data_IF_638174160709
#
_entry.id   IF_638174160709
#
_cell.length_a   1.000
_cell.length_b   1.000
_cell.length_c   1.000
_cell.angle_alpha   90.00
_cell.angle_beta   90.00
_cell.angle_gamma   90.00
#
_symmetry.space_group_name_H-M   'P 1'
#
loop_
_entity.id
_entity.type
_entity.pdbx_description
1 polymer ?
#
# COMPACT_ATOMS: atom_id res chain seq x y z
N UNK A 1 42.85 34.69 -26.12
CA UNK A 1 41.79 33.36 -25.80
C UNK A 1 42.24 32.42 -24.45
N UNK A 2 41.49 33.08 -23.58
CA UNK A 2 40.98 32.50 -22.26
C UNK A 2 39.61 31.17 -22.09
N UNK A 3 39.63 30.22 -21.91
CA UNK A 3 38.41 29.37 -21.96
C UNK A 3 37.46 29.89 -21.16
N UNK A 4 35.86 30.24 -21.91
CA UNK A 4 34.71 30.12 -21.01
C UNK A 4 34.27 28.89 -19.94
N UNK A 5 34.77 29.39 -18.66
CA UNK A 5 33.87 28.21 -17.74
C UNK A 5 32.31 27.84 -18.06
N UNK A 6 32.47 26.92 -17.76
CA UNK A 6 31.04 26.31 -17.99
C UNK A 6 29.86 27.14 -16.40
N UNK A 7 28.91 27.66 -17.32
CA UNK A 7 28.04 27.91 -16.54
C UNK A 7 26.48 27.19 -16.98
N UNK A 8 26.32 26.27 -16.71
CA UNK A 8 24.50 26.07 -16.62
C UNK A 8 24.04 24.72 -15.51
N UNK A 9 23.49 25.36 -14.64
CA UNK A 9 22.66 23.98 -14.04
C UNK A 9 22.32 24.97 -12.87
N UNK A 10 22.68 26.05 -12.52
CA UNK A 10 22.08 27.28 -11.43
C UNK A 10 20.79 27.45 -11.94
N UNK A 11 21.15 28.39 -12.80
CA UNK A 11 20.00 29.02 -13.56
C UNK A 11 18.17 28.88 -13.62
N UNK A 12 17.63 27.55 -14.00
CA UNK A 12 16.83 26.81 -14.04
C UNK A 12 16.12 26.81 -12.92
N UNK A 13 16.79 26.70 -11.71
CA UNK A 13 15.86 26.54 -10.00
C UNK A 13 15.97 27.74 -9.87
N UNK A 14 17.14 28.92 -10.10
CA UNK A 14 16.50 30.80 -10.07
C UNK A 14 15.21 30.41 -10.27
N UNK A 15 15.27 30.26 -12.11
CA UNK A 15 14.24 30.77 -12.87
C UNK A 15 12.43 30.14 -12.26
N UNK A 16 12.79 28.78 -11.30
CA UNK A 16 11.22 27.82 -11.21
C UNK A 16 11.40 28.65 -10.00
N UNK A 17 11.94 29.25 -8.81
CA UNK A 17 11.33 29.83 -7.03
C UNK A 17 10.98 31.12 -8.02
N UNK A 18 11.43 31.86 -9.01
CA UNK A 18 10.87 33.30 -9.42
C UNK A 18 9.53 33.46 -10.12
N UNK A 19 8.82 31.62 -10.80
CA UNK A 19 7.70 31.89 -11.41
C UNK A 19 7.02 31.32 -9.90
N UNK A 20 7.66 30.71 -9.30
CA UNK A 20 6.91 30.03 -8.18
C UNK A 20 6.21 31.20 -6.82
N UNK A 21 6.95 32.62 -7.45
CA UNK A 21 6.60 33.58 -6.49
C UNK A 21 5.81 34.26 -6.99
N UNK A 22 5.81 34.44 -8.09
CA UNK A 22 4.70 35.20 -8.81
C UNK A 22 3.73 34.52 -9.13
N UNK A 23 3.68 32.86 -8.68
CA UNK A 23 2.35 33.07 -8.95
C UNK A 23 1.36 32.22 -7.28
N UNK A 24 2.13 33.23 -6.31
CA UNK A 24 1.70 32.91 -5.09
C UNK A 24 1.02 34.53 -4.59
N UNK A 25 -0.21 34.46 -4.95
CA UNK A 25 -0.65 36.10 -5.52
C UNK A 25 -0.99 36.21 -4.11
N UNK A 26 -1.40 37.66 -3.54
CA UNK A 26 -1.87 37.92 -2.11
C UNK A 26 -3.24 37.72 -2.02
N UNK A 27 -4.32 37.35 -2.98
CA UNK A 27 -5.90 37.48 -2.46
C UNK A 27 -6.04 36.53 -3.54
N UNK A 28 -7.27 35.81 -3.05
CA UNK A 28 -7.67 34.73 -3.83
C UNK A 28 -8.24 34.83 -4.89
N UNK A 29 -8.78 36.42 -5.94
CA UNK A 29 -9.72 36.74 -6.37
C UNK A 29 -8.72 36.33 -8.00
N UNK A 30 -7.37 36.54 -7.99
CA UNK A 30 -6.45 36.50 -9.12
C UNK A 30 -6.21 35.27 -9.35
N UNK A 31 -6.14 34.25 -8.81
CA UNK A 31 -5.42 33.18 -8.97
C UNK A 31 -5.70 32.52 -10.59
N UNK A 32 -6.83 32.41 -10.64
CA UNK A 32 -7.46 31.83 -11.95
C UNK A 32 -7.76 32.46 -12.85
N UNK A 33 -7.27 34.15 -12.64
CA UNK A 33 -7.15 34.15 -14.31
C UNK A 33 -5.95 33.66 -15.40
N UNK A 34 -6.78 33.64 -16.87
CA UNK A 34 -5.52 32.80 -17.57
C UNK A 34 -4.26 32.71 -17.94
N UNK A 35 -4.04 34.19 -17.73
CA UNK A 35 -2.53 34.72 -17.14
C UNK A 35 -1.47 33.75 -16.31
N UNK A 36 -2.45 33.56 -15.19
CA UNK A 36 -1.86 32.67 -13.75
C UNK A 36 -2.24 31.34 -14.14
N UNK A 37 -2.88 31.21 -14.51
CA UNK A 37 -3.00 29.93 -15.21
C UNK A 37 -1.91 29.09 -16.18
N UNK A 38 -1.40 30.23 -17.43
CA UNK A 38 -0.82 29.65 -17.86
C UNK A 38 0.66 29.79 -17.23
N UNK A 39 1.09 30.35 -16.33
CA UNK A 39 2.26 30.03 -15.50
C UNK A 39 2.47 29.23 -14.86
N UNK A 40 1.12 28.68 -14.31
CA UNK A 40 1.43 27.56 -12.89
C UNK A 40 1.45 26.47 -13.95
N UNK A 41 0.64 26.51 -15.28
CA UNK A 41 1.28 25.13 -15.77
C UNK A 41 2.53 25.17 -16.60
N UNK A 42 2.86 25.85 -17.10
CA UNK A 42 4.43 26.28 -17.43
C UNK A 42 5.35 26.11 -16.12
N UNK A 43 4.61 26.07 -14.94
CA UNK A 43 5.70 25.86 -13.34
C UNK A 43 5.53 24.32 -13.50
N UNK A 44 4.73 23.81 -13.59
CA UNK A 44 4.35 21.91 -13.74
C UNK A 44 4.88 21.52 -14.59
N UNK A 45 4.97 22.12 -15.83
CA UNK A 45 5.13 21.29 -16.97
C UNK A 45 7.11 21.25 -16.35
N UNK A 46 7.42 22.17 -16.19
CA UNK A 46 9.47 22.32 -16.18
C UNK A 46 9.22 21.77 -14.74
N UNK A 47 8.56 21.71 -13.68
CA UNK A 47 8.53 20.40 -12.60
C UNK A 47 8.37 18.87 -13.28
N UNK A 48 8.01 18.90 -14.08
CA UNK A 48 7.06 17.74 -13.76
C UNK A 48 8.52 16.33 -14.38
N UNK A 49 9.35 16.46 -14.41
CA UNK A 49 10.71 15.25 -14.27
C UNK A 49 10.83 14.82 -12.84
N UNK A 50 11.17 13.62 -12.56
CA UNK A 50 11.48 13.39 -11.04
C UNK A 50 12.87 13.22 -11.40
N UNK A 51 14.07 14.11 -11.00
CA UNK A 51 15.15 14.82 -11.02
C UNK A 51 15.66 14.15 -9.70
N UNK A 52 17.12 13.75 -9.79
CA UNK A 52 17.88 13.49 -8.52
C UNK A 52 18.72 15.24 -7.94
N UNK A 53 18.24 15.55 -6.61
CA UNK A 53 18.17 16.63 -6.59
C UNK A 53 20.15 16.80 -6.50
N UNK A 54 20.52 15.96 -6.27
CA UNK A 54 22.01 16.13 -6.49
C UNK A 54 23.11 16.30 -7.89
N UNK A 55 22.50 15.77 -8.67
CA UNK A 55 22.82 15.77 -10.12
C UNK A 55 21.80 16.40 -10.92
N UNK A 56 20.75 16.26 -10.31
CA UNK A 56 20.02 17.26 -11.47
C UNK A 56 19.49 16.75 -12.39
N UNK A 57 20.16 15.25 -12.86
CA UNK A 57 19.33 14.29 -13.77
C UNK A 57 17.96 13.94 -14.04
N UNK A 58 17.44 13.25 -14.75
CA UNK A 58 16.09 12.40 -14.83
C UNK A 58 17.04 11.09 -14.07
N UNK A 59 15.71 10.41 -13.03
CA UNK A 59 16.10 9.41 -12.32
C UNK A 59 16.37 7.96 -13.11
N UNK A 60 15.32 8.57 -14.43
CA UNK A 60 14.98 7.30 -15.05
C UNK A 60 15.92 7.04 -16.20
N UNK A 61 16.57 7.99 -16.87
CA UNK A 61 17.54 8.26 -17.23
C UNK A 61 18.77 7.89 -16.51
N UNK A 62 19.65 8.32 -15.33
CA UNK A 62 20.46 7.69 -14.58
C UNK A 62 20.51 6.25 -14.64
N UNK A 63 18.95 5.68 -13.94
CA UNK A 63 19.14 4.20 -13.96
C UNK A 63 19.46 3.58 -15.37
N UNK A 64 18.92 4.43 -16.69
CA UNK A 64 18.82 3.37 -18.12
C UNK A 64 20.69 3.75 -18.16
N UNK A 65 21.28 4.62 -18.04
CA UNK A 65 22.31 4.95 -18.79
C UNK A 65 23.64 3.78 -17.81
N UNK A 66 23.17 3.51 -16.28
CA UNK A 66 23.66 2.50 -15.49
C UNK A 66 23.31 1.10 -15.93
N UNK A 67 22.36 0.86 -16.52
CA UNK A 67 21.85 -0.76 -17.14
C UNK A 67 22.66 -0.76 -18.70
N UNK A 68 22.53 0.34 -19.34
CA UNK A 68 23.50 0.31 -20.79
C UNK A 68 24.95 0.47 -20.74
N UNK A 69 25.69 0.32 -19.79
CA UNK A 69 26.94 0.81 -19.45
C UNK A 69 27.22 1.46 -20.66
N UNK A 70 27.01 2.80 -20.64
CA UNK A 70 27.52 4.02 -21.76
C UNK A 70 27.05 5.44 -20.80
N UNK A 71 27.91 6.08 -19.99
CA UNK A 71 27.25 6.90 -19.58
C UNK A 71 27.78 8.49 -20.60
N UNK A 72 26.97 8.62 -21.79
CA UNK A 72 27.05 9.76 -22.28
C UNK A 72 26.69 10.97 -21.64
N UNK A 73 27.65 11.87 -21.16
CA UNK A 73 27.15 12.82 -20.37
C UNK A 73 26.82 14.06 -21.52
N UNK A 74 27.03 13.96 -22.79
CA UNK A 74 26.55 14.98 -23.76
C UNK A 74 25.14 15.08 -24.00
N UNK A 75 24.22 14.75 -23.56
CA UNK A 75 23.03 14.48 -23.22
C UNK A 75 21.94 15.09 -22.26
N UNK A 76 22.70 16.05 -21.61
CA UNK A 76 22.21 16.14 -20.19
C UNK A 76 20.33 16.63 -19.97
N UNK A 77 19.72 16.80 -20.99
CA UNK A 77 18.45 17.47 -20.78
C UNK A 77 17.24 17.09 -21.45
N UNK A 78 17.28 15.66 -22.00
CA UNK A 78 16.24 14.81 -22.28
C UNK A 78 15.73 14.05 -20.71
N UNK A 79 14.17 14.04 -20.70
CA UNK A 79 13.73 13.66 -19.71
C UNK A 79 12.94 12.34 -20.11
N UNK A 80 13.35 11.00 -19.76
CA UNK A 80 12.42 9.21 -19.59
C UNK A 80 11.37 8.92 -18.98
N UNK A 81 11.21 10.13 -17.86
CA UNK A 81 9.93 10.02 -17.13
C UNK A 81 8.69 9.17 -18.17
N UNK A 82 8.07 8.27 -17.68
CA UNK A 82 6.30 8.16 -18.45
C UNK A 82 6.07 8.72 -18.34
N UNK A 83 4.54 9.13 -18.65
CA UNK A 83 3.23 9.98 -18.28
C UNK A 83 2.76 9.65 -17.65
N UNK A 84 2.71 8.46 -16.73
CA UNK A 84 1.98 8.39 -15.33
C UNK A 84 3.18 9.01 -14.23
N UNK A 85 4.41 8.80 -14.37
CA UNK A 85 5.52 9.78 -13.18
C UNK A 85 5.30 10.97 -13.19
N UNK A 86 4.68 11.57 -14.67
CA UNK A 86 4.76 13.22 -14.87
C UNK A 86 3.50 13.86 -14.32
N UNK A 87 2.43 12.96 -14.71
CA UNK A 87 1.10 12.81 -13.76
C UNK A 87 0.86 13.18 -12.59
N UNK A 88 1.97 12.15 -11.94
CA UNK A 88 2.03 11.87 -10.21
C UNK A 88 2.98 13.07 -9.95
N UNK A 89 3.57 13.92 -10.74
CA UNK A 89 4.44 15.12 -10.15
C UNK A 89 3.93 16.63 -10.52
N UNK A 90 3.22 16.27 -11.25
CA UNK A 90 2.01 17.35 -11.29
C UNK A 90 1.20 17.50 -10.67
N UNK A 91 0.17 16.25 -10.42
CA UNK A 91 -0.69 16.33 -9.13
C UNK A 91 0.02 16.76 -7.63
N UNK A 92 1.53 16.33 -7.43
CA UNK A 92 2.32 17.07 -6.35
C UNK A 92 2.22 18.25 -5.98
N UNK A 93 3.26 18.76 -7.29
CA UNK A 93 3.24 20.13 -7.22
C UNK A 93 1.90 21.16 -6.83
N UNK A 94 0.97 20.49 -8.10
CA UNK A 94 -0.63 21.34 -7.75
C UNK A 94 -0.66 21.77 -6.50
N UNK A 95 -0.94 20.30 -5.47
CA UNK A 95 -1.14 20.75 -4.24
C UNK A 95 -0.47 21.16 -3.39
N UNK A 96 0.95 21.09 -3.78
CA UNK A 96 1.63 21.59 -2.76
C UNK A 96 1.78 23.14 -3.14
N UNK A 97 1.54 23.72 -4.46
CA UNK A 97 1.57 25.03 -4.01
C UNK A 97 -0.05 25.79 -4.52
N UNK A 98 -0.91 24.52 -4.56
CA UNK A 98 -2.36 25.58 -4.45
C UNK A 98 -2.31 25.50 -2.55
N UNK A 99 -2.07 24.90 -1.63
CA UNK A 99 -2.06 24.80 -0.14
C UNK A 99 -1.25 25.85 0.07
N UNK A 100 0.00 26.09 -0.72
CA UNK A 100 0.57 27.40 0.10
C UNK A 100 -0.20 28.78 -0.21
N UNK A 101 -0.81 28.72 -1.54
CA UNK A 101 -1.97 29.71 -1.73
C UNK A 101 -2.79 29.91 -0.90
N UNK A 102 -3.64 28.59 -0.29
CA UNK A 102 -4.78 28.50 0.98
C UNK A 102 -4.43 29.17 2.39
N UNK A 103 -3.25 28.90 2.56
CA UNK A 103 -2.41 28.89 3.73
C UNK A 103 -2.28 30.42 3.85
N UNK A 104 -1.32 31.49 3.16
CA UNK A 104 -1.49 32.75 2.52
C UNK A 104 -3.20 33.40 2.56
N UNK A 105 -4.32 32.73 2.18
CA UNK A 105 -5.36 33.45 1.87
C UNK A 105 -5.93 33.10 3.38
N UNK A 106 -5.24 32.71 4.43
CA UNK A 106 -5.70 31.68 5.73
C UNK A 106 -7.46 31.00 5.32
N UNK A 107 -7.57 30.22 4.12
CA UNK A 107 -8.31 29.16 3.91
C UNK A 107 -7.69 28.07 4.46
N UNK A 108 -8.61 26.94 4.93
CA UNK A 108 -8.49 25.52 5.32
C UNK A 108 -8.37 24.69 3.44
N UNK A 109 -7.70 23.36 4.10
CA UNK A 109 -7.48 22.81 2.74
C UNK A 109 -8.48 21.51 2.55
N UNK A 110 -10.02 21.42 1.90
CA UNK A 110 -10.58 20.46 2.01
C UNK A 110 -10.61 20.18 0.83
N UNK A 111 -11.09 18.95 0.19
CA UNK A 111 -11.21 18.24 -1.03
C UNK A 111 -12.56 18.87 -1.65
N UNK A 112 -13.20 19.54 -1.67
CA UNK A 112 -14.39 20.45 -1.99
C UNK A 112 -13.47 21.94 -2.60
N UNK A 113 -12.10 22.24 -2.25
CA UNK A 113 -11.40 23.80 -1.91
C UNK A 113 -10.83 23.13 -3.58
N UNK A 114 -10.46 22.12 -3.67
CA UNK A 114 -9.71 21.62 -4.82
C UNK A 114 -10.57 20.68 -6.00
N UNK A 115 -11.74 20.56 -6.06
CA UNK A 115 -12.76 20.50 -7.13
C UNK A 115 -12.38 21.58 -8.15
N UNK A 116 -13.00 22.84 -7.93
CA UNK A 116 -13.11 24.15 -8.56
C UNK A 116 -11.66 24.00 -9.47
N UNK A 117 -10.42 24.54 -8.76
CA UNK A 117 -8.98 24.67 -9.40
C UNK A 117 -9.05 23.61 -10.42
N UNK A 118 -9.04 22.03 -9.85
CA UNK A 118 -8.98 21.30 -11.05
C UNK A 118 -9.91 21.15 -12.54
N UNK A 119 -10.82 21.41 -12.25
CA UNK A 119 -11.66 20.67 -13.19
C UNK A 119 -11.37 22.30 -14.41
N UNK A 120 -10.83 23.61 -13.99
CA UNK A 120 -10.47 24.67 -14.49
C UNK A 120 -8.73 23.88 -15.21
N UNK A 121 -8.18 23.78 -14.90
CA UNK A 121 -6.50 23.33 -14.78
C UNK A 121 -7.55 21.96 -16.38
N UNK A 122 -8.22 21.39 -15.68
CA UNK A 122 -8.73 20.33 -16.56
C UNK A 122 -8.90 20.54 -18.25
N UNK A 123 -9.39 22.08 -18.33
CA UNK A 123 -10.15 22.66 -19.62
C UNK A 123 -8.67 23.06 -20.53
N UNK A 124 -7.13 23.14 -19.68
CA UNK A 124 -6.08 23.39 -20.12
C UNK A 124 -5.30 22.23 -19.97
N UNK A 125 -5.86 21.04 -20.14
CA UNK A 125 -5.04 20.01 -20.43
C UNK A 125 -3.93 19.21 -19.11
N UNK A 126 -4.83 19.82 -18.09
CA UNK A 126 -4.14 18.71 -16.67
C UNK A 126 -4.52 17.88 -17.01
N UNK A 127 -4.64 17.04 -16.34
CA UNK A 127 -4.51 15.65 -16.47
C UNK A 127 -5.21 14.87 -14.95
N UNK A 128 -4.08 15.15 -14.10
CA UNK A 128 -4.76 14.83 -12.74
C UNK A 128 -5.56 15.41 -12.11
N UNK A 129 -6.42 14.21 -11.29
CA UNK A 129 -7.77 14.56 -10.85
C UNK A 129 -7.69 14.02 -9.75
N UNK A 130 -8.56 14.42 -8.64
CA UNK A 130 -8.83 13.91 -7.36
C UNK A 130 -8.57 12.35 -6.73
N UNK A 131 -8.59 11.39 -7.79
CA UNK A 131 -8.05 10.18 -7.52
C UNK A 131 -6.53 9.45 -7.42
N UNK A 132 -5.58 11.00 -8.58
CA UNK A 132 -4.61 11.06 -8.34
C UNK A 132 -3.95 11.52 -7.00
N UNK A 133 -4.30 12.31 -6.26
CA UNK A 133 -4.76 12.59 -4.60
C UNK A 133 -4.65 12.15 -3.55
N UNK A 134 -5.64 11.12 -4.18
CA UNK A 134 -5.67 9.81 -2.81
C UNK A 134 -4.55 8.63 -3.09
N UNK A 135 -3.86 8.39 -4.56
CA UNK A 135 -2.86 7.73 -4.58
C UNK A 135 -2.17 8.50 -4.00
N UNK A 136 -1.56 9.77 -4.32
CA UNK A 136 -0.18 10.21 -3.47
C UNK A 136 -0.55 10.50 -2.07
N UNK A 137 -1.11 10.19 -1.31
CA UNK A 137 -1.67 10.64 0.29
C UNK A 137 -1.54 8.88 0.14
N UNK A 138 -1.53 8.07 -0.18
CA UNK A 138 -1.59 6.15 0.51
C UNK A 138 0.07 6.06 0.02
N UNK A 139 0.72 6.77 -1.06
CA UNK A 139 1.98 6.66 -1.46
C UNK A 139 3.09 7.25 -0.32
N UNK A 140 2.85 8.74 -0.53
CA UNK A 140 3.53 9.12 0.26
C UNK A 140 2.48 9.73 2.01
N UNK A 141 2.42 8.77 3.20
CA UNK A 141 1.49 9.27 4.30
C UNK A 141 2.75 10.12 4.78
N UNK A 142 4.07 10.34 4.66
CA UNK A 142 4.80 11.66 5.28
C UNK A 142 4.80 12.85 4.92
N UNK A 143 4.13 12.94 3.48
CA UNK A 143 4.12 14.39 3.13
C UNK A 143 2.63 14.73 2.72
N UNK A 144 1.83 13.64 1.89
CA UNK A 144 0.46 14.09 2.36
C UNK A 144 -0.78 13.28 3.22
N UNK A 145 -2.15 13.57 4.13
CA UNK A 145 -2.59 13.07 4.64
C UNK A 145 -3.95 13.34 4.12
N UNK A 146 -4.86 12.82 3.81
CA UNK A 146 -6.30 13.02 3.74
C UNK A 146 -7.40 12.27 5.23
N UNK A 147 -7.64 13.30 5.40
CA UNK A 147 -8.00 12.95 6.99
C UNK A 147 -10.05 13.09 6.76
N UNK A 148 -10.53 12.36 7.68
CA UNK A 148 -11.75 12.82 7.97
C UNK A 148 -12.36 13.52 9.03
N UNK A 149 -11.95 13.82 9.84
CA UNK A 149 -11.80 14.25 10.96
C UNK A 149 -10.71 15.76 11.11
N UNK A 150 -10.49 16.40 11.49
CA UNK A 150 -9.42 17.65 12.51
C UNK A 150 -9.51 17.03 12.91
N UNK A 151 -7.91 16.46 12.61
CA UNK A 151 -6.71 15.75 13.30
C UNK A 151 -5.83 17.22 13.69
N UNK A 152 -5.23 17.01 15.27
CA UNK A 152 -4.72 18.41 15.87
C UNK A 152 -3.55 18.26 15.00
N UNK A 153 -3.62 19.90 14.51
CA UNK A 153 -2.58 19.98 13.29
C UNK A 153 -0.95 19.95 14.28
N UNK A 154 -1.02 20.14 15.64
CA UNK A 154 0.40 20.17 15.95
C UNK A 154 1.57 18.92 15.74
N UNK A 155 0.95 17.92 15.31
CA UNK A 155 1.65 16.32 15.50
C UNK A 155 2.46 16.50 14.00
N UNK A 156 2.10 17.54 13.01
CA UNK A 156 2.77 16.90 11.83
C UNK A 156 3.03 18.62 10.91
N UNK A 157 4.49 18.78 11.70
CA UNK A 157 5.03 20.14 11.65
C UNK A 157 5.28 20.81 9.74
N UNK A 158 5.23 19.66 9.08
CA UNK A 158 5.32 20.03 7.46
C UNK A 158 4.23 19.28 6.59
N UNK A 159 3.75 18.39 6.81
CA UNK A 159 3.14 17.67 5.80
C UNK A 159 1.77 18.01 5.31
N UNK A 160 1.09 18.20 4.40
CA UNK A 160 -0.08 18.75 3.75
C UNK A 160 -1.24 17.87 4.41
N UNK A 161 -2.24 18.33 5.14
CA UNK A 161 -3.60 17.79 5.72
C UNK A 161 -4.32 18.50 4.48
N UNK A 162 -5.36 17.52 4.12
CA UNK A 162 -6.71 17.44 3.07
C UNK A 162 -7.64 17.20 4.15
N UNK A 163 -8.60 17.60 4.47
CA UNK A 163 -9.69 17.37 4.84
C UNK A 163 -10.90 16.65 4.44
N UNK A 164 -11.75 15.90 3.86
CA UNK A 164 -13.09 15.36 3.22
C UNK A 164 -13.71 15.65 4.43
N UNK A 165 -14.62 16.73 3.37
CA UNK A 165 -16.26 17.29 3.89
C UNK A 165 -17.13 16.67 4.04
N UNK A 166 -17.65 15.95 5.06
CA UNK A 166 -18.94 15.22 5.17
C UNK A 166 -20.10 16.44 4.96
N UNK A 167 -20.77 15.75 3.77
CA UNK A 167 -21.61 16.82 3.05
C UNK A 167 -23.06 16.99 4.12
N UNK A 168 -23.66 18.29 3.87
CA UNK A 168 -24.44 18.53 4.33
C UNK A 168 -24.25 19.68 5.69
N UNK A 169 -24.09 20.54 5.91
CA UNK A 169 -25.07 21.96 5.93
C UNK A 169 -24.77 22.90 5.09
N UNK A 170 -26.08 23.49 4.34
CA UNK A 170 -26.33 25.14 4.05
C UNK A 170 -25.59 25.86 5.70
N UNK A 171 -23.85 26.31 4.93
CA UNK A 171 -23.92 27.32 5.13
C UNK A 171 -22.97 28.69 4.48
N UNK A 172 -23.09 29.60 3.65
CA UNK A 172 -22.29 30.47 3.02
C UNK A 172 -21.93 30.95 4.67
N UNK A 173 -20.39 30.65 4.62
CA UNK A 173 -19.46 30.92 5.79
C UNK A 173 -18.06 30.41 5.36
N UNK A 174 -17.30 31.14 4.36
CA UNK A 174 -15.90 31.00 4.22
C UNK A 174 -16.11 30.94 5.92
N UNK A 175 -15.28 30.05 6.56
CA UNK A 175 -15.25 30.25 8.12
C UNK A 175 -13.07 30.40 8.26
N UNK A 176 -12.93 31.89 8.15
CA UNK A 176 -12.02 32.53 8.20
C UNK A 176 -11.32 31.84 9.60
N UNK A 177 -10.14 30.98 9.35
CA UNK A 177 -9.13 31.36 10.51
C UNK A 177 -8.97 32.21 12.04
N UNK A 178 -9.75 31.46 12.34
CA UNK A 178 -10.39 32.53 14.28
C UNK A 178 -8.93 31.57 15.26
N UNK A 179 -8.06 32.49 14.81
CA UNK A 179 -6.91 32.47 16.11
C UNK A 179 -5.92 31.85 15.48
N UNK A 180 -5.14 31.97 14.32
CA UNK A 180 -3.72 31.54 14.04
C UNK A 180 -2.76 32.82 13.90
N UNK A 181 -1.57 32.82 13.78
CA UNK A 181 -0.96 33.96 13.69
C UNK A 181 0.00 33.36 12.03
N UNK A 182 -0.57 34.72 11.24
CA UNK A 182 0.11 34.48 10.34
C UNK A 182 1.29 34.09 9.59
N UNK A 183 1.79 32.72 9.14
CA UNK A 183 3.39 32.44 9.09
C UNK A 183 3.31 33.27 7.95
N UNK A 184 4.92 33.51 8.06
CA UNK A 184 5.82 33.90 7.36
C UNK A 184 6.09 33.65 5.59
N UNK A 185 5.53 34.25 4.76
CA UNK A 185 6.05 33.65 3.24
C UNK A 185 7.23 33.05 2.99
N UNK A 186 8.26 33.25 3.80
CA UNK A 186 9.19 32.43 4.36
C UNK A 186 9.55 31.22 4.48
N UNK A 187 8.79 31.21 5.59
CA UNK A 187 8.21 29.68 6.23
C UNK A 187 7.59 28.68 6.00
N UNK A 188 6.27 29.26 4.71
CA UNK A 188 5.90 28.63 3.71
C UNK A 188 6.69 27.56 2.53
N UNK A 189 7.21 29.10 1.95
CA UNK A 189 8.33 28.24 1.00
C UNK A 189 8.86 27.26 1.80
N UNK A 190 9.44 27.26 2.66
CA UNK A 190 10.56 26.30 3.30
C UNK A 190 9.72 25.45 3.64
N UNK A 191 8.60 25.19 3.81
CA UNK A 191 8.10 23.91 4.27
C UNK A 191 7.18 23.41 2.61
N UNK A 192 7.20 23.93 1.84
CA UNK A 192 7.36 23.53 0.17
C UNK A 192 8.09 22.73 0.10
N UNK A 193 9.77 23.57 0.06
CA UNK A 193 10.95 22.81 -0.63
C UNK A 193 10.95 21.61 0.48
N UNK A 194 10.77 21.57 1.63
CA UNK A 194 11.00 20.50 2.38
C UNK A 194 10.41 19.09 2.01
N UNK A 195 9.20 19.40 1.77
CA UNK A 195 7.66 18.20 0.95
C UNK A 195 8.48 18.35 -0.01
N UNK A 196 8.94 18.89 -0.63
CA UNK A 196 8.90 18.60 -2.50
C UNK A 196 10.27 17.49 -2.33
N UNK A 197 11.60 17.86 -1.63
CA UNK A 197 12.61 16.92 -1.29
C UNK A 197 12.56 15.59 -0.65
N UNK A 198 10.91 15.69 0.06
CA UNK A 198 11.10 14.37 0.98
C UNK A 198 10.18 13.68 -0.47
N UNK A 199 9.45 14.12 -0.68
CA UNK A 199 8.44 13.38 -2.00
C UNK A 199 9.12 12.95 -2.99
N UNK A 200 10.01 13.52 -3.69
CA UNK A 200 11.31 13.08 -4.52
C UNK A 200 12.24 12.21 -4.03
N UNK A 201 12.78 12.18 -3.22
CA UNK A 201 13.20 11.26 -1.93
C UNK A 201 12.46 9.94 -2.75
N UNK A 202 11.41 9.88 -1.68
CA UNK A 202 10.62 8.34 -1.64
C UNK A 202 10.42 8.05 -3.15
N UNK A 203 9.75 8.94 -3.82
CA UNK A 203 9.13 8.62 -5.07
C UNK A 203 10.60 8.02 -5.73
N UNK A 204 11.80 9.01 -5.66
CA UNK A 204 13.22 8.25 -6.93
C UNK A 204 13.56 6.93 -6.27
N UNK A 205 13.45 6.83 -4.69
CA UNK A 205 13.77 5.19 -3.71
C UNK A 205 13.18 4.02 -4.70
N UNK A 206 11.58 4.56 -4.78
CA UNK A 206 10.76 3.45 -5.47
C UNK A 206 11.03 3.08 -6.52
N UNK A 207 10.93 4.27 -7.65
CA UNK A 207 11.58 3.96 -9.20
C UNK A 207 12.69 3.30 -9.54
N UNK A 208 13.63 3.40 -8.43
CA UNK A 208 14.87 3.31 -8.52
C UNK A 208 15.15 1.81 -8.39
N UNK A 209 13.96 1.24 -7.31
CA UNK A 209 14.35 -0.41 -7.06
C UNK A 209 13.17 -1.11 -7.82
N UNK A 210 12.10 -0.20 -8.32
CA UNK A 210 11.23 -0.75 -9.53
C UNK A 210 12.21 -1.66 -10.83
N UNK A 211 12.86 -0.56 -11.03
CA UNK A 211 13.57 -0.44 -12.65
C UNK A 211 14.78 -1.85 -12.25
N UNK A 212 15.56 -1.30 -10.88
CA UNK A 212 16.21 -2.44 -10.74
C UNK A 212 15.62 -3.71 -10.54
N UNK A 213 14.17 -4.36 -9.86
CA UNK A 213 13.68 -5.43 -10.18
C UNK A 213 12.78 -5.84 -11.44
N UNK A 214 12.89 -5.06 -12.38
CA UNK A 214 12.03 -5.36 -13.50
C UNK A 214 12.57 -5.00 -14.69
N UNK A 215 13.21 -4.05 -14.31
CA UNK A 215 14.00 -3.11 -15.99
C UNK A 215 13.23 -1.97 -16.65
N UNK A 216 14.19 -1.11 -17.34
CA UNK A 216 13.85 0.32 -17.52
C UNK A 216 12.41 -0.08 -18.42
N UNK A 217 12.57 -0.84 -19.26
CA UNK A 217 11.68 -0.95 -20.66
C UNK A 217 10.13 -0.88 -19.70
N UNK A 218 9.77 -2.34 -18.65
CA UNK A 218 8.76 -2.60 -18.47
C UNK A 218 8.29 -1.68 -17.45
N UNK A 219 9.02 -0.61 -16.65
CA UNK A 219 8.43 0.48 -15.63
C UNK A 219 7.81 1.42 -16.96
N UNK A 220 7.77 1.71 -18.23
CA UNK A 220 7.21 2.50 -18.91
C UNK A 220 5.87 2.02 -19.21
N UNK A 221 5.74 0.55 -19.30
CA UNK A 221 4.17 -0.30 -19.29
C UNK A 221 3.50 -0.03 -17.81
N UNK A 222 4.17 0.22 -16.81
CA UNK A 222 3.36 0.62 -15.39
C UNK A 222 2.22 1.64 -15.34
N UNK A 223 1.53 1.48 -14.56
CA UNK A 223 0.06 2.26 -14.29
C UNK A 223 0.79 2.88 -12.71
N UNK A 224 0.46 4.39 -12.31
CA UNK A 224 0.40 5.12 -11.19
C UNK A 224 0.09 4.05 -9.82
N UNK A 225 -1.25 3.05 -9.82
CA UNK A 225 -1.69 2.22 -9.37
C UNK A 225 -0.64 0.79 -9.14
N UNK A 226 0.08 0.61 -10.22
CA UNK A 226 1.26 -0.81 -9.82
C UNK A 226 2.21 -0.21 -9.21
N UNK A 227 2.70 1.24 -9.67
CA UNK A 227 3.82 2.04 -8.26
C UNK A 227 3.36 1.79 -7.05
N UNK A 228 2.00 2.11 -6.33
CA UNK A 228 1.10 1.54 -5.48
C UNK A 228 1.34 0.28 -4.71
N UNK A 229 0.79 -0.33 -5.20
CA UNK A 229 0.71 -2.11 -5.20
C UNK A 229 2.87 -2.19 -4.71
N UNK A 230 3.22 -1.96 -5.80
CA UNK A 230 4.96 -2.39 -5.71
C UNK A 230 5.31 -1.63 -4.49
N UNK A 231 4.97 -0.37 -3.85
CA UNK A 231 5.22 0.21 -2.24
C UNK A 231 4.79 -0.58 -1.18
N UNK A 232 3.76 -0.50 -1.93
CA UNK A 232 2.99 -1.31 -0.79
C UNK A 232 3.67 -2.61 -0.32
N UNK A 233 3.86 -3.32 -1.22
CA UNK A 233 4.20 -4.46 -1.13
C UNK A 233 6.22 -4.36 -0.68
N UNK A 234 7.05 -3.25 -1.11
CA UNK A 234 7.89 -2.77 -0.74
C UNK A 234 8.52 -2.64 1.04
N UNK A 235 7.14 -2.00 1.43
CA UNK A 235 6.92 -1.41 2.88
C UNK A 235 6.82 -2.56 3.61
N UNK A 236 5.62 -3.61 3.08
CA UNK A 236 5.63 -4.47 3.54
C UNK A 236 6.64 -5.30 3.40
N UNK A 237 7.33 -5.64 2.67
CA UNK A 237 8.51 -6.51 2.58
C UNK A 237 9.80 -5.64 3.59
N UNK A 238 9.95 -4.48 3.89
CA UNK A 238 10.95 -3.35 4.03
C UNK A 238 10.90 -3.43 6.06
N UNK A 239 9.98 -4.03 6.53
CA UNK A 239 9.71 -4.25 7.88
C UNK A 239 10.52 -5.47 8.22
N UNK A 240 11.01 -6.37 7.38
CA UNK A 240 12.40 -7.20 8.04
C UNK A 240 13.32 -6.86 6.45
N UNK A 241 14.55 -6.96 7.22
CA UNK A 241 15.79 -6.34 6.97
C UNK A 241 16.20 -4.96 6.70
N UNK A 242 16.63 -4.72 7.75
CA UNK A 242 17.90 -4.05 8.28
C UNK A 242 18.98 -4.98 9.11
N UNK A 243 19.83 -5.53 8.52
CA UNK A 243 20.99 -6.11 9.07
C UNK A 243 21.65 -7.31 8.12
N UNK A 244 22.97 -6.99 7.18
CA UNK A 244 23.68 -7.93 6.07
C UNK A 244 23.28 -7.98 4.85
N UNK A 245 23.60 -7.28 3.87
CA UNK A 245 23.77 -7.87 2.93
C UNK A 245 24.99 -7.09 2.46
N UNK A 246 26.40 -7.46 3.38
CA UNK A 246 27.91 -6.79 3.14
C UNK A 246 28.60 -8.37 2.92
N UNK A 247 29.24 -8.85 1.86
CA UNK A 247 30.18 -9.79 1.83
C UNK A 247 29.72 -10.95 1.17
N UNK A 248 29.53 -11.28 -0.11
CA UNK A 248 29.80 -12.90 -0.70
C UNK A 248 30.39 -11.81 -1.59
N UNK A 249 31.42 -11.74 -1.83
CA UNK A 249 32.46 -11.73 -3.05
C UNK A 249 33.00 -12.69 -2.73
N UNK A 250 33.05 -14.15 -3.48
CA UNK A 250 34.03 -15.36 -4.25
C UNK A 250 33.96 -15.50 -5.18
N UNK A 251 35.75 -15.33 -5.48
CA UNK A 251 36.16 -16.32 -6.70
C UNK A 251 35.42 -16.12 -8.20
N UNK A 252 35.51 -15.42 -8.79
CA UNK A 252 35.90 -15.57 -10.36
C UNK A 252 37.37 -16.13 -10.59
N UNK A 253 37.46 -17.50 -10.81
CA UNK A 253 38.41 -18.73 -11.54
C UNK A 253 37.68 -18.74 -12.60
N UNK A 254 38.35 -17.90 -13.51
CA UNK A 254 38.10 -18.96 -14.65
C UNK A 254 37.55 -20.26 -14.78
N UNK A 255 36.32 -20.40 -15.79
CA UNK A 255 36.16 -21.03 -16.56
C UNK A 255 35.00 -21.03 -17.54
N UNK A 256 35.31 -21.11 -18.78
CA UNK A 256 34.53 -20.74 -19.70
C UNK A 256 33.45 -21.82 -19.94
N UNK A 257 32.72 -21.69 -19.90
CA UNK A 257 31.35 -22.73 -20.67
C UNK A 257 29.88 -21.67 -20.57
N UNK A 258 30.04 -21.57 -22.13
CA UNK A 258 28.80 -20.84 -22.99
C UNK A 258 27.56 -21.75 -22.69
N UNK A 259 26.87 -21.51 -21.68
CA UNK A 259 25.75 -21.43 -21.98
C UNK A 259 24.67 -20.30 -21.78
N UNK A 260 24.99 -19.33 -23.05
CA UNK A 260 23.98 -18.39 -23.49
C UNK A 260 22.87 -18.94 -24.24
N UNK A 261 21.86 -19.63 -23.60
CA UNK A 261 20.78 -19.53 -23.69
C UNK A 261 19.56 -18.31 -23.49
N UNK A 262 19.94 -17.46 -24.10
CA UNK A 262 19.23 -16.35 -23.83
C UNK A 262 17.29 -16.31 -24.28
N UNK A 263 16.23 -16.45 -23.94
CA UNK A 263 14.90 -16.99 -23.38
C UNK A 263 14.49 -15.85 -24.14
N UNK A 264 14.86 -15.26 -25.43
CA UNK A 264 14.28 -13.81 -25.72
C UNK A 264 12.78 -13.73 -26.40
N UNK A 265 12.35 -14.87 -26.26
CA UNK A 265 10.96 -15.35 -26.44
C UNK A 265 9.97 -14.83 -25.03
N UNK A 266 8.50 -13.83 -25.52
CA UNK A 266 8.14 -13.29 -24.82
C UNK A 266 6.66 -13.92 -25.00
N UNK A 267 6.12 -14.96 -26.04
CA UNK A 267 5.24 -15.92 -25.94
C UNK A 267 4.37 -16.45 -24.46
N UNK A 268 3.49 -16.15 -24.26
CA UNK A 268 2.55 -16.81 -22.69
C UNK A 268 2.81 -18.26 -23.26
N UNK A 269 3.59 -18.93 -22.76
CA UNK A 269 3.61 -20.52 -22.24
C UNK A 269 2.24 -21.18 -21.03
N UNK A 270 1.55 -22.02 -21.66
CA UNK A 270 0.73 -22.62 -20.97
C UNK A 270 1.41 -22.99 -19.82
N UNK A 271 1.40 -23.61 -18.78
CA UNK A 271 1.82 -24.02 -17.37
C UNK A 271 2.24 -25.55 -17.95
N UNK A 272 1.95 -26.30 -18.62
CA UNK A 272 2.44 -27.53 -19.21
C UNK A 272 3.62 -27.27 -20.30
N UNK A 273 3.33 -26.27 -20.84
CA UNK A 273 4.33 -26.10 -22.75
C UNK A 273 5.44 -25.36 -21.82
N UNK A 274 5.11 -24.81 -20.56
CA UNK A 274 6.55 -23.81 -19.42
C UNK A 274 7.45 -25.07 -19.17
N UNK A 275 6.91 -26.63 -18.52
CA UNK A 275 7.24 -27.53 -17.87
C UNK A 275 8.17 -28.37 -19.00
N UNK A 276 7.47 -28.29 -20.34
CA UNK A 276 7.87 -29.31 -21.21
C UNK A 276 9.51 -28.05 -22.02
N UNK A 277 9.08 -26.53 -21.93
CA UNK A 277 10.24 -25.72 -22.51
C UNK A 277 11.91 -26.13 -21.67
N UNK A 278 11.00 -25.91 -20.29
CA UNK A 278 12.28 -26.28 -18.98
C UNK A 278 13.08 -27.23 -19.27
N UNK A 279 12.81 -28.74 -19.30
CA UNK A 279 12.84 -29.60 -19.48
C UNK A 279 13.62 -29.91 -20.75
N UNK A 280 12.90 -29.46 -21.87
CA UNK A 280 13.93 -29.21 -23.15
C UNK A 280 15.42 -28.21 -23.48
N UNK A 281 14.87 -26.98 -22.41
CA UNK A 281 16.20 -25.87 -22.49
C UNK A 281 16.87 -26.21 -21.61
N UNK A 282 16.51 -25.43 -20.35
CA UNK A 282 17.58 -25.48 -19.20
C UNK A 282 17.97 -27.07 -18.75
N UNK A 283 17.00 -28.21 -18.50
CA UNK A 283 17.17 -29.17 -18.46
C UNK A 283 18.06 -29.95 -19.46
N UNK A 284 18.36 -30.13 -20.67
CA UNK A 284 19.00 -30.56 -21.51
C UNK A 284 20.23 -31.48 -21.78
N UNK A 285 20.78 -30.89 -20.71
CA UNK A 285 22.55 -31.14 -20.08
C UNK A 285 22.46 -31.97 -18.89
N UNK A 286 21.38 -32.62 -18.37
CA UNK A 286 21.48 -33.26 -17.00
C UNK A 286 21.45 -32.23 -15.41
N UNK A 287 21.15 -30.61 -16.19
CA UNK A 287 20.79 -29.84 -14.91
C UNK A 287 19.99 -30.60 -13.38
N UNK A 288 18.46 -30.92 -14.69
CA UNK A 288 17.28 -31.38 -13.94
C UNK A 288 17.81 -32.99 -13.68
N UNK A 289 18.35 -33.15 -12.62
CA UNK A 289 18.70 -34.02 -11.84
C UNK A 289 17.27 -35.39 -11.35
N UNK A 290 16.56 -34.58 -10.97
CA UNK A 290 14.86 -35.24 -10.08
C UNK A 290 13.95 -34.79 -10.96
N UNK A 291 12.41 -35.38 -11.26
CA UNK A 291 11.85 -35.16 -11.29
C UNK A 291 10.43 -35.69 -10.81
N UNK A 292 9.82 -35.45 -10.12
CA UNK A 292 8.57 -35.84 -9.34
C UNK A 292 7.54 -35.46 -10.26
N UNK A 293 6.13 -36.39 -10.26
CA UNK A 293 5.06 -36.06 -10.82
C UNK A 293 4.37 -36.39 -9.85
N UNK A 294 3.59 -35.76 -9.29
CA UNK A 294 2.32 -35.65 -8.25
C UNK A 294 0.90 -35.84 -8.60
N UNK A 295 0.20 -36.87 -9.36
CA UNK A 295 -0.99 -37.17 -9.34
C UNK A 295 -2.09 -36.12 -8.88
N UNK A 296 -2.58 -35.57 -9.76
CA UNK A 296 -3.98 -35.03 -9.40
C UNK A 296 -5.31 -35.52 -8.56
N UNK A 297 -5.24 -34.84 -7.13
CA UNK A 297 -6.66 -35.58 -6.62
C UNK A 297 -7.59 -35.24 -7.02
N UNK A 298 -8.54 -35.98 -6.95
CA UNK A 298 -10.27 -35.52 -7.04
C UNK A 298 -10.93 -34.97 -5.99
N UNK A 299 -11.25 -34.14 -5.58
CA UNK A 299 -11.84 -34.10 -4.49
C UNK A 299 -13.37 -34.48 -4.34
N UNK A 300 -13.42 -35.07 -2.56
CA UNK A 300 -14.81 -35.35 -2.00
C UNK A 300 -15.05 -34.69 -1.10
N UNK A 301 -15.89 -34.27 -1.49
CA UNK A 301 -17.05 -33.59 -1.35
C UNK A 301 -17.84 -34.32 -0.10
N UNK A 302 -18.72 -33.29 0.75
CA UNK A 302 -19.68 -34.02 1.54
C UNK A 302 -21.00 -32.94 1.81
N UNK A 303 -22.46 -33.56 1.98
CA UNK A 303 -22.86 -32.32 2.14
C UNK A 303 -22.65 -31.68 3.73
N UNK A 304 -23.30 -30.65 4.01
CA UNK A 304 -23.03 -29.44 5.10
C UNK A 304 -23.72 -30.18 6.19
N UNK A 305 -23.23 -30.97 7.62
CA UNK A 305 -23.81 -31.42 8.54
C UNK A 305 -24.97 -30.91 9.19
N UNK A 306 -25.81 -31.65 9.34
CA UNK A 306 -27.45 -31.67 9.77
C UNK A 306 -27.41 -30.73 10.94
N UNK A 307 -26.02 -30.98 11.71
CA UNK A 307 -26.49 -30.34 12.83
C UNK A 307 -26.14 -28.92 13.24
N UNK A 308 -25.61 -28.13 11.73
CA UNK A 308 -25.18 -26.77 12.08
C UNK A 308 -26.85 -26.08 12.16
N UNK A 309 -26.68 -25.04 12.34
CA UNK A 309 -28.01 -23.81 12.62
C UNK A 309 -28.37 -23.21 11.45
N UNK A 310 -29.34 -23.14 10.56
CA UNK A 310 -29.82 -22.19 9.94
C UNK A 310 -29.61 -20.98 9.33
N UNK A 311 -28.75 -20.11 10.47
CA UNK A 311 -28.17 -18.89 10.30
C UNK A 311 -26.48 -19.58 9.63
N UNK A 312 -25.88 -20.42 10.05
CA UNK A 312 -24.86 -21.02 9.50
C UNK A 312 -24.36 -21.57 7.63
N UNK A 313 -25.42 -22.21 7.85
CA UNK A 313 -25.99 -22.95 6.81
C UNK A 313 -26.54 -21.87 5.68
N UNK A 314 -27.17 -20.60 5.55
CA UNK A 314 -27.76 -19.74 5.25
C UNK A 314 -26.21 -18.69 4.94
N UNK A 315 -25.56 -18.61 5.72
CA UNK A 315 -24.10 -17.37 5.82
C UNK A 315 -23.25 -18.03 4.73
N UNK A 316 -23.24 -19.93 4.88
CA UNK A 316 -22.28 -20.50 3.64
C UNK A 316 -22.82 -20.37 2.85
N UNK A 317 -24.00 -20.50 2.44
CA UNK A 317 -24.90 -20.58 1.03
C UNK A 317 -24.72 -18.90 0.21
N UNK A 318 -24.82 -18.26 1.06
CA UNK A 318 -24.19 -16.36 0.94
C UNK A 318 -23.00 -16.19 0.08
N UNK A 319 -21.38 -17.15 0.52
CA UNK A 319 -20.39 -17.14 0.43
C UNK A 319 -20.38 -17.91 -0.97
N UNK A 320 -21.19 -19.21 -1.30
CA UNK A 320 -21.48 -19.93 -2.45
C UNK A 320 -20.91 -21.22 -1.82
N UNK A 321 -20.64 -21.84 -1.13
CA UNK A 321 -19.89 -23.35 0.26
C UNK A 321 -21.91 -23.33 0.08
N UNK A 322 -22.24 -24.91 -1.11
CA UNK A 322 -23.26 -25.69 -1.08
C UNK A 322 -22.62 -26.82 -0.40
N UNK A 323 -21.35 -27.23 -0.40
CA UNK A 323 -20.85 -28.70 0.07
C UNK A 323 -19.61 -28.47 0.59
N UNK A 324 -19.15 -29.51 1.43
CA UNK A 324 -17.82 -29.42 2.36
C UNK A 324 -16.99 -30.25 1.27
N UNK A 325 -16.00 -29.81 1.65
CA UNK A 325 -14.40 -31.02 1.53
C UNK A 325 -14.78 -32.30 3.18
N UNK A 326 -14.49 -33.41 2.38
CA UNK A 326 -14.53 -34.40 3.80
C UNK A 326 -13.74 -34.12 4.90
N UNK A 327 -12.68 -33.62 4.20
CA UNK A 327 -11.80 -33.34 5.98
C UNK A 327 -12.44 -32.02 6.89
N UNK A 328 -12.91 -30.95 6.01
CA UNK A 328 -14.24 -29.86 6.76
C UNK A 328 -15.08 -30.41 7.45
N UNK A 329 -15.83 -31.52 6.94
CA UNK A 329 -16.96 -32.08 7.45
C UNK A 329 -16.47 -32.84 8.78
N UNK A 330 -15.57 -33.62 8.94
CA UNK A 330 -15.25 -34.46 10.10
C UNK A 330 -14.51 -33.49 10.74
N UNK A 331 -13.65 -32.48 10.84
CA UNK A 331 -13.10 -31.77 11.63
C UNK A 331 -13.91 -30.45 12.65
N UNK A 332 -15.54 -30.63 11.63
CA UNK A 332 -16.69 -29.61 12.33
C UNK A 332 -17.08 -30.47 13.09
N UNK A 333 -17.66 -31.45 13.11
CA UNK A 333 -18.36 -32.49 13.58
C UNK A 333 -17.96 -32.81 14.79
N UNK A 334 -16.07 -33.41 14.76
CA UNK A 334 -15.42 -33.14 15.95
C UNK A 334 -15.34 -32.00 16.49
N UNK A 335 -15.28 -31.19 16.34
CA UNK A 335 -14.95 -29.79 16.86
C UNK A 335 -16.48 -29.52 17.98
N UNK A 336 -17.95 -29.66 17.50
CA UNK A 336 -18.83 -29.28 18.09
C UNK A 336 -19.20 -30.38 19.06
N UNK A 337 -18.39 -31.78 18.63
CA UNK A 337 -18.26 -32.50 19.46
C UNK A 337 -17.57 -32.31 20.86
N UNK A 338 -17.37 -31.18 20.83
CA UNK A 338 -16.10 -31.08 22.12
C UNK A 338 -14.52 -31.73 22.50
N UNK A 339 -14.48 -31.90 20.95
CA UNK A 339 -13.05 -32.38 20.97
C UNK A 339 -12.02 -31.52 20.24
N UNK A 340 -10.94 -31.50 20.80
CA UNK A 340 -9.40 -30.81 19.89
C UNK A 340 -9.17 -31.43 18.84
N UNK A 341 -9.02 -30.62 18.04
CA UNK A 341 -9.13 -31.12 16.53
C UNK A 341 -7.93 -30.25 15.82
N UNK A 342 -6.42 -31.06 14.73
CA UNK A 342 -5.53 -31.00 14.68
C UNK A 342 -6.22 -30.92 13.12
N UNK A 343 -5.55 -30.24 11.76
CA UNK A 343 -6.20 -30.65 10.87
C UNK A 343 -4.78 -30.10 10.27
N UNK A 344 -4.37 -31.59 9.53
CA UNK A 344 -2.78 -31.73 8.85
C UNK A 344 -3.27 -31.38 7.51
N UNK A 345 -3.14 -30.39 6.50
CA UNK A 345 -4.17 -30.79 4.92
C UNK A 345 -2.96 -29.32 4.54
N UNK A 346 -2.77 -29.76 3.12
CA UNK A 346 -1.99 -28.89 2.35
C UNK A 346 -2.72 -27.32 1.81
N UNK A 347 -1.26 -26.40 1.50
CA UNK A 347 -2.03 -25.45 1.62
C UNK A 347 -3.20 -25.05 0.68
N UNK A 348 -4.10 -24.22 0.35
CA UNK A 348 -5.08 -24.19 -0.66
C UNK A 348 -6.37 -25.15 -0.07
N UNK A 349 -6.28 -26.01 0.96
CA UNK A 349 -7.14 -27.06 0.55
C UNK A 349 -8.63 -26.74 1.57
N UNK A 350 -8.56 -25.23 1.86
CA UNK A 350 -10.15 -24.84 2.29
C UNK A 350 -9.74 -24.69 4.12
N UNK A 351 -8.26 -25.01 4.77
CA UNK A 351 -8.54 -25.37 6.20
C UNK A 351 -9.10 -24.20 6.84
N UNK A 352 -9.71 -22.99 6.87
CA UNK A 352 -10.19 -22.01 7.42
C UNK A 352 -11.57 -22.15 7.40
N UNK A 353 -12.23 -23.26 6.99
CA UNK A 353 -13.51 -23.68 6.93
C UNK A 353 -13.96 -24.32 8.47
N UNK A 354 -12.89 -25.26 8.08
CA UNK A 354 -12.77 -26.23 9.40
C UNK A 354 -12.66 -25.61 10.45
N UNK A 355 -12.50 -24.40 11.24
CA UNK A 355 -12.46 -23.74 11.96
C UNK A 355 -13.30 -22.58 12.73
N UNK A 356 -13.72 -21.93 11.11
CA UNK A 356 -14.72 -20.51 11.43
C UNK A 356 -15.78 -21.28 11.22
N UNK A 357 -16.34 -22.34 10.38
CA UNK A 357 -17.66 -22.84 10.68
C UNK A 357 -18.35 -23.02 12.55
N UNK A 358 -17.37 -24.00 13.13
CA UNK A 358 -17.84 -24.37 14.50
C UNK A 358 -17.67 -22.83 15.19
N UNK A 359 -17.22 -22.17 15.42
CA UNK A 359 -16.51 -20.78 16.03
C UNK A 359 -18.14 -20.02 15.57
N UNK A 360 -18.44 -19.81 14.31
CA UNK A 360 -19.50 -19.04 13.46
C UNK A 360 -20.94 -19.34 14.83
N UNK A 361 -20.43 -21.19 14.48
CA UNK A 361 -22.22 -21.90 15.11
C UNK A 361 -22.41 -21.57 16.36
N UNK A 362 -21.10 -21.78 17.52
CA UNK A 362 -21.13 -21.94 18.55
C UNK A 362 -21.02 -19.87 19.17
N UNK A 363 -20.56 -18.88 18.38
CA UNK A 363 -21.30 -17.86 18.51
C UNK A 363 -22.53 -17.61 17.88
N UNK A 364 -23.07 -18.05 17.18
CA UNK A 364 -24.24 -17.68 16.59
C UNK A 364 -25.42 -18.43 17.97
N UNK A 365 -24.97 -19.37 18.89
CA UNK A 365 -25.96 -19.76 19.82
C UNK A 365 -25.84 -18.96 20.98
N UNK A 366 -24.54 -18.56 21.33
CA UNK A 366 -24.39 -17.59 22.61
C UNK A 366 -23.71 -16.60 22.90
N UNK A 367 -24.69 -15.60 23.31
CA UNK A 367 -24.20 -14.15 22.75
C UNK A 367 -23.31 -13.96 23.38
N UNK A 368 -22.66 -14.63 24.86
CA UNK A 368 -21.80 -14.49 25.72
C UNK A 368 -20.23 -14.74 24.99
N UNK A 369 -20.61 -16.11 24.06
CA UNK A 369 -19.41 -17.13 23.74
C UNK A 369 -18.32 -15.93 23.30
N UNK A 370 -16.89 -16.34 23.56
CA UNK A 370 -15.89 -15.69 22.75
C UNK A 370 -15.27 -17.10 22.08
N UNK A 371 -14.13 -16.11 20.63
CA UNK A 371 -13.26 -16.91 20.03
C UNK A 371 -11.76 -16.25 20.33
N UNK A 372 -10.70 -17.14 20.72
CA UNK A 372 -9.35 -16.51 20.43
C UNK A 372 -8.44 -16.73 19.62
N UNK A 373 -8.58 -16.18 17.99
CA UNK A 373 -7.34 -16.71 17.38
C UNK A 373 -5.70 -16.20 17.42
N UNK A 374 -4.75 -17.30 17.12
CA UNK A 374 -3.79 -17.21 17.29
C UNK A 374 -3.12 -17.53 15.95
N UNK A 375 -2.80 -16.63 14.87
CA UNK A 375 -1.84 -16.20 13.67
C UNK A 375 -0.13 -16.02 14.17
N UNK A 376 0.77 -16.87 13.55
CA UNK A 376 1.56 -16.97 13.64
C UNK A 376 2.62 -14.71 12.84
N UNK A 377 2.07 -14.09 12.20
CA UNK A 377 2.04 -13.08 11.52
C UNK A 377 0.88 -12.51 11.23
N UNK A 378 0.76 -11.20 11.55
CA UNK A 378 -0.02 -10.15 11.08
C UNK A 378 -0.44 -10.08 10.39
N UNK A 379 0.12 -10.42 8.94
CA UNK A 379 -0.30 -10.04 7.80
C UNK A 379 -1.62 -11.89 7.48
N UNK A 380 -1.24 -12.79 8.00
CA UNK A 380 -2.34 -14.00 8.05
C UNK A 380 -2.97 -13.65 8.70
N UNK A 381 -3.16 -12.74 10.20
CA UNK A 381 -4.43 -12.51 10.86
C UNK A 381 -5.26 -11.70 9.85
N UNK A 382 -4.08 -10.58 9.37
CA UNK A 382 -5.40 -9.66 8.43
C UNK A 382 -6.73 -10.39 7.04
N UNK A 383 -5.68 -11.33 6.82
CA UNK A 383 -6.48 -12.10 5.62
C UNK A 383 -7.39 -12.83 6.54
N UNK A 384 -6.80 -13.65 7.01
CA UNK A 384 -7.89 -14.82 7.64
C UNK A 384 -8.99 -13.67 8.92
N UNK A 385 -8.83 -12.40 8.88
CA UNK A 385 -9.94 -11.21 9.52
C UNK A 385 -11.18 -11.13 8.43
N UNK A 386 -10.14 -10.70 7.45
CA UNK A 386 -11.34 -10.31 6.18
C UNK A 386 -12.41 -11.76 5.29
N UNK A 387 -11.19 -12.83 5.55
CA UNK A 387 -12.15 -14.03 5.06
C UNK A 387 -13.70 -14.26 6.18
N UNK A 388 -13.16 -14.22 7.46
CA UNK A 388 -13.95 -14.44 8.79
C UNK A 388 -15.31 -13.58 8.53
N UNK A 389 -14.62 -12.47 8.39
CA UNK A 389 -15.75 -11.16 8.63
C UNK A 389 -17.03 -11.42 7.02
N UNK A 390 -16.11 -11.53 6.05
CA UNK A 390 -16.89 -11.97 4.98
C UNK A 390 -18.11 -13.13 4.73
N UNK A 391 -17.53 -14.47 6.03
CA UNK A 391 -18.49 -15.25 6.40
C UNK A 391 -19.53 -15.24 7.44
N UNK A 392 -19.10 -14.12 8.08
CA UNK A 392 -20.04 -14.14 9.27
C UNK A 392 -21.07 -12.69 8.80
N UNK A 393 -20.88 -11.88 7.22
CA UNK A 393 -21.81 -11.32 7.21
C UNK A 393 -23.05 -11.97 6.66
N UNK A 394 -24.36 -10.94 6.93
CA UNK A 394 -25.14 -11.91 7.55
C UNK A 394 -25.99 -13.09 8.36
N UNK A 395 -24.78 -13.61 9.32
CA UNK A 395 -24.96 -14.10 10.24
C UNK A 395 -25.19 -13.66 11.86
N UNK A 396 -24.65 -12.30 12.03
CA UNK A 396 -25.40 -11.44 12.99
C UNK A 396 -24.67 -10.02 13.33
N UNK A 397 -24.95 -8.97 12.90
CA UNK A 397 -24.43 -7.45 12.74
C UNK A 397 -23.81 -6.99 13.96
N UNK A 398 -24.05 -7.49 15.04
CA UNK A 398 -23.39 -7.91 16.69
C UNK A 398 -22.20 -8.19 16.19
N UNK A 399 -22.00 -9.33 15.73
CA UNK A 399 -20.27 -9.85 15.66
C UNK A 399 -19.37 -9.58 15.88
N UNK A 400 -18.78 -8.23 16.92
CA UNK A 400 -17.65 -7.91 16.56
C UNK A 400 -16.07 -8.84 16.47
N UNK A 401 -15.37 -8.74 15.55
CA UNK A 401 -14.41 -9.47 14.80
C UNK A 401 -13.13 -8.14 14.82
N UNK A 402 -12.29 -8.72 15.78
CA UNK A 402 -11.05 -7.59 15.22
C UNK A 402 -9.32 -7.94 15.82
N UNK A 403 -8.78 -7.25 15.44
CA UNK A 403 -7.01 -7.94 15.40
C UNK A 403 -6.62 -6.91 16.40
N UNK A 404 -6.01 -7.68 17.99
CA UNK A 404 -5.40 -7.33 18.50
C UNK A 404 -3.40 -7.84 18.33
N UNK A 405 -3.10 -6.75 18.00
CA UNK A 405 -1.73 -6.67 18.07
C UNK A 405 -0.64 -5.35 18.10
N UNK A 406 0.43 -5.82 17.66
CA UNK A 406 1.32 -4.80 18.16
C UNK A 406 0.82 -3.32 17.27
N UNK A 407 0.54 -3.42 16.00
CA UNK A 407 -0.11 -2.00 15.33
C UNK A 407 -1.59 -1.49 15.38
N UNK A 408 -2.36 -2.42 16.26
CA UNK A 408 -3.78 -2.21 17.15
C UNK A 408 -3.39 -0.85 17.78
N UNK A 409 -4.14 0.91 17.51
CA UNK A 409 -4.27 1.66 18.12
C UNK A 409 -4.06 1.36 19.50
N UNK A 410 -3.78 2.09 20.66
CA UNK A 410 -4.69 2.26 22.09
C UNK A 410 -6.17 2.31 22.69
N UNK A 411 -6.92 3.10 21.15
CA UNK A 411 -8.15 2.97 21.49
C UNK A 411 -8.84 1.82 21.11
N UNK A 412 -8.35 1.39 19.76
CA UNK A 412 -9.08 0.40 19.48
C UNK A 412 -8.56 -1.01 20.23
N UNK A 413 -7.49 -1.30 20.97
CA UNK A 413 -7.58 -1.70 22.00
C UNK A 413 -8.17 -1.57 23.38
N UNK A 414 -8.50 -0.74 23.44
CA UNK A 414 -9.11 -0.94 24.84
C UNK A 414 -10.88 -1.20 24.13
N UNK A 415 -11.54 -0.91 22.69
CA UNK A 415 -12.68 -1.36 22.99
C UNK A 415 -12.58 -2.70 22.52
N UNK A 416 -11.82 -2.95 21.42
CA UNK A 416 -11.67 -4.51 21.16
C UNK A 416 -11.74 -5.37 22.18
N UNK A 417 -10.86 -5.42 23.32
CA UNK A 417 -10.79 -6.09 24.89
C UNK A 417 -12.18 -6.33 25.15
N UNK A 418 -13.12 -4.86 25.37
CA UNK A 418 -14.14 -4.53 26.03
C UNK A 418 -15.43 -5.45 25.22
N UNK A 419 -15.33 -5.32 23.83
CA UNK A 419 -16.20 -5.29 22.64
C UNK A 419 -16.31 -6.98 21.83
N UNK A 420 -15.10 -7.39 21.44
CA UNK A 420 -14.62 -8.23 20.50
C UNK A 420 -15.23 -9.17 20.93
N UNK A 421 -16.02 -10.08 20.11
CA UNK A 421 -16.47 -11.38 20.15
C UNK A 421 -15.48 -12.98 19.80
N UNK A 422 -14.57 -12.32 18.23
CA UNK A 422 -13.56 -13.08 17.99
C UNK A 422 -12.14 -11.99 17.87
N UNK A 423 -11.66 -12.32 18.89
CA UNK A 423 -10.29 -11.80 19.23
C UNK A 423 -9.28 -12.22 18.30
N UNK A 424 -8.12 -11.55 17.45
CA UNK A 424 -7.48 -12.20 16.69
C UNK A 424 -6.24 -11.61 17.02
N UNK A 425 -5.12 -12.28 17.14
CA UNK A 425 -3.35 -12.14 17.62
C UNK A 425 -2.73 -12.71 17.61
N UNK A 426 -1.46 -12.89 17.78
CA UNK A 426 -0.08 -13.39 18.21
C UNK A 426 0.27 -13.94 19.28
N UNK A 427 1.36 -15.06 19.12
CA UNK A 427 1.61 -15.95 20.23
C UNK A 427 2.59 -14.45 20.83
N UNK A 428 2.94 -13.31 20.69
CA UNK A 428 4.31 -12.34 21.44
C UNK A 428 2.68 -10.99 22.00
N UNK A 429 1.50 -10.96 21.43
CA UNK A 429 0.66 -10.18 21.63
C UNK A 429 -0.25 -11.22 22.92
N UNK A 430 -0.31 -12.14 23.30
CA UNK A 430 -0.92 -13.01 24.29
C UNK A 430 0.53 -12.97 25.07
N UNK A 431 1.21 -13.20 25.34
CA UNK A 431 2.18 -13.21 25.84
C UNK A 431 2.87 -11.89 26.78
N UNK A 432 2.96 -11.01 26.22
CA UNK A 432 3.53 -9.50 26.23
C UNK A 432 1.98 -8.88 27.18
N UNK A 433 1.15 -9.10 26.50
CA UNK A 433 -0.34 -8.08 26.72
C UNK A 433 -1.59 -9.32 27.34
N UNK A 434 -2.01 -10.28 27.01
CA UNK A 434 -3.34 -10.64 27.08
C UNK A 434 -2.83 -11.66 28.67
N UNK A 435 -1.96 -12.31 28.32
CA UNK A 435 -2.02 -13.46 29.85
C UNK A 435 -1.04 -12.32 30.89
N UNK A 436 -0.14 -11.53 31.15
CA UNK A 436 0.11 -10.94 32.39
C UNK A 436 -0.89 -10.16 32.63
N UNK A 437 -1.80 -9.40 31.66
CA UNK A 437 -3.19 -8.46 32.33
C UNK A 437 -4.18 -9.10 32.34
N UNK A 438 -4.18 -10.49 32.75
CA UNK A 438 -5.53 -11.20 32.13
C UNK A 438 -6.60 -10.98 32.64
N UNK A 439 -6.60 -9.81 34.16
CA UNK A 439 -7.88 -9.76 34.74
C UNK A 439 -8.65 -8.60 33.95
N UNK A 440 -7.85 -7.43 32.85
CA UNK A 440 -8.09 -6.62 31.90
C UNK A 440 -8.86 -7.73 30.77
N UNK A 441 -8.80 -8.49 30.31
CA UNK A 441 -9.07 -9.28 29.46
C UNK A 441 -10.63 -10.75 29.79
N UNK A 442 -10.64 -10.19 31.25
CA UNK A 442 -11.37 -11.37 32.01
C UNK A 442 -12.37 -11.99 30.99
N UNK A 443 -13.46 -10.88 30.53
CA UNK A 443 -14.89 -11.18 29.52
C UNK A 443 -14.66 -12.63 28.68
N UNK A 444 -13.52 -11.93 27.74
CA UNK A 444 -13.15 -13.01 26.68
C UNK A 444 -12.61 -14.24 27.14
N UNK A 445 -11.57 -14.03 28.21
CA UNK A 445 -11.24 -15.28 28.86
C UNK A 445 -12.15 -15.97 29.67
N UNK A 446 -13.10 -15.70 30.19
CA UNK A 446 -13.98 -16.17 31.01
C UNK A 446 -15.03 -16.95 30.10
N UNK A 447 -15.41 -16.30 28.92
CA UNK A 447 -16.34 -16.93 28.13
C UNK A 447 -15.75 -17.63 26.90
N UNK A 448 -14.54 -17.81 26.95
CA UNK A 448 -13.68 -18.65 25.73
C UNK A 448 -14.07 -20.09 25.46
N UNK A 449 -14.67 -19.74 24.37
CA UNK A 449 -15.40 -21.57 24.34
C UNK A 449 -14.39 -22.04 22.90
N UNK A 450 -14.25 -21.16 21.76
CA UNK A 450 -12.73 -21.71 21.17
C UNK A 450 -11.86 -20.86 20.98
N UNK A 451 -10.45 -22.04 20.99
CA UNK A 451 -9.25 -21.46 20.56
C UNK A 451 -8.84 -22.04 19.58
N UNK A 452 -8.15 -21.30 18.71
CA UNK A 452 -7.30 -21.71 17.39
C UNK A 452 -6.41 -20.93 16.98
N UNK A 453 -4.60 -22.28 17.45
CA UNK A 453 -4.30 -21.82 16.69
C UNK A 453 -3.43 -22.16 15.26
N UNK A 454 -2.26 -21.41 14.49
CA UNK A 454 -2.18 -22.05 13.61
C UNK A 454 -0.67 -21.97 13.31
N UNK A 455 -0.14 -23.13 13.44
CA UNK A 455 0.81 -23.80 13.85
C UNK A 455 2.02 -23.68 12.45
N UNK A 456 3.18 -22.65 12.37
CA UNK A 456 3.81 -23.51 11.71
C UNK A 456 5.56 -23.09 12.60
N UNK A 457 5.83 -24.20 12.57
CA UNK A 457 7.15 -24.72 12.62
C UNK A 457 7.72 -23.47 13.97
N UNK A 458 7.63 -23.90 15.05
CA UNK A 458 8.01 -22.84 16.38
C UNK A 458 9.73 -23.27 16.21
#
# INVERSE_FOLDING_TARGET
MKPKKMLSKGKEKESSYDILLSILPASGDDMFDEQNLEMFLEFMDSSSCLSNPATGSCVMREANDLLDGKLDLSKSSLCFCPLWLKDIMRAFYFINVYSACLQLWQRKITISALEGPLDQLHKFGFRPGIADLEILSQFCPEVIYIVNNEIDAKTLRDALVITKSTEEKNDKNNQLFTGGKRLPRSKIINSMKKRETSFTAILSKAVKSLMFKYGAEVVKSFSSEDLLVFVKKADAMGAETEVKQERKRCSAASSSHSYEVQCHDTKSLLPEEMVRHLKSGIGSQGQVVHIEEISARNAKYVEIPCQLSENVKSALNHVGITRLYSHQAESIQASLAGKNVIVATMTSSGKSLCYNIPVLEVLSQNPLACALYLFPTKALAQDQMRALSALAHGLDDSLNIGIYDGDTSQGDRLWLRDNARVLITNPDMLHVSILPFHGQFRRILSNLSIFLEQVYHY
#
